data_IF_736624446712
#
_entry.id   IF_736624446712
#
_cell.length_a   1.000
_cell.length_b   1.000
_cell.length_c   1.000
_cell.angle_alpha   90.00
_cell.angle_beta   90.00
_cell.angle_gamma   90.00
#
_symmetry.space_group_name_H-M   'P 1'
#
loop_
_entity.id
_entity.type
_entity.pdbx_description
1 polymer ?
#
# COMPACT_ATOMS: atom_id res chain seq x y z
N UNK A 1 -18.52 -9.88 0.23
CA UNK A 1 -18.17 -9.09 -0.75
C UNK A 1 -18.51 -7.44 -0.23
N UNK A 2 -16.73 -7.31 -0.23
CA UNK A 2 -16.47 -5.13 0.51
C UNK A 2 -16.35 -5.09 -1.14
N UNK A 3 -17.13 -4.65 -1.94
CA UNK A 3 -17.16 -3.65 -3.03
C UNK A 3 -16.26 -1.99 -2.13
N UNK A 4 -14.92 -1.66 -2.29
CA UNK A 4 -14.60 -0.43 -2.61
C UNK A 4 -15.02 0.41 -3.59
N UNK A 5 -15.06 1.42 -3.03
CA UNK A 5 -15.99 3.01 -4.16
C UNK A 5 -15.37 3.55 -4.35
N UNK A 6 -13.68 3.48 -4.44
CA UNK A 6 -12.54 4.49 -4.56
C UNK A 6 -12.19 4.62 -6.16
N UNK A 7 -12.76 6.18 -6.42
CA UNK A 7 -12.77 6.85 -7.97
C UNK A 7 -14.24 6.80 -8.33
N UNK A 8 -15.44 6.86 -7.42
CA UNK A 8 -16.94 6.56 -7.98
C UNK A 8 -17.47 8.33 -7.78
N UNK A 9 -16.79 9.18 -6.54
CA UNK A 9 -16.90 10.26 -6.27
C UNK A 9 -16.00 11.44 -6.48
N UNK A 10 -15.29 11.12 -7.92
CA UNK A 10 -14.58 11.79 -8.37
C UNK A 10 -15.57 12.96 -8.76
N UNK A 11 -14.70 14.69 -8.25
CA UNK A 11 -15.36 15.96 -8.62
C UNK A 11 -14.34 16.47 -9.61
N UNK A 12 -14.64 17.39 -10.53
CA UNK A 12 -13.95 17.73 -10.69
C UNK A 12 -13.42 19.58 -9.78
N UNK A 13 -12.50 20.56 -9.95
CA UNK A 13 -12.21 21.66 -9.37
C UNK A 13 -13.22 22.43 -9.28
N UNK A 14 -13.52 22.99 -7.94
CA UNK A 14 -14.78 23.46 -7.87
C UNK A 14 -13.95 25.04 -6.63
N UNK A 15 -13.95 25.93 -7.77
CA UNK A 15 -13.54 27.26 -7.38
C UNK A 15 -14.35 28.74 -8.77
N UNK A 16 -14.26 29.34 -8.30
CA UNK A 16 -15.19 30.74 -9.17
C UNK A 16 -14.02 31.24 -10.03
N UNK A 17 -12.76 31.21 -9.42
CA UNK A 17 -11.68 31.54 -9.74
C UNK A 17 -10.15 31.06 -9.50
N UNK A 18 -10.33 30.09 -11.01
CA UNK A 18 -9.18 29.40 -10.88
C UNK A 18 -7.48 30.16 -11.34
N UNK A 19 -6.49 30.08 -10.85
CA UNK A 19 -5.17 30.67 -11.38
C UNK A 19 -4.94 30.68 -12.31
N UNK A 20 -4.42 30.80 -13.09
CA UNK A 20 -4.01 30.90 -14.89
C UNK A 20 -2.10 29.87 -14.45
N UNK A 21 -1.51 29.50 -15.07
CA UNK A 21 -0.34 28.69 -14.91
C UNK A 21 0.15 28.74 -16.43
N UNK A 22 1.57 28.69 -16.12
CA UNK A 22 1.95 27.60 -17.77
C UNK A 22 3.12 26.26 -17.15
N UNK A 23 2.94 25.25 -17.62
CA UNK A 23 4.27 24.47 -17.46
C UNK A 23 5.63 24.83 -16.87
N UNK A 24 5.47 25.31 -18.62
CA UNK A 24 7.00 26.31 -18.73
C UNK A 24 7.28 27.13 -18.00
N UNK A 25 8.06 27.08 -16.92
CA UNK A 25 8.72 27.70 -15.99
C UNK A 25 9.46 28.89 -16.61
N UNK A 26 8.97 30.18 -15.66
CA UNK A 26 8.86 32.00 -16.23
C UNK A 26 10.97 31.94 -15.39
N UNK A 27 11.00 31.31 -14.54
CA UNK A 27 11.84 31.35 -13.79
C UNK A 27 12.81 30.25 -13.77
N UNK A 28 14.37 30.58 -13.93
CA UNK A 28 14.81 29.44 -14.62
C UNK A 28 16.83 29.52 -13.43
N UNK A 29 16.60 28.32 -12.70
CA UNK A 29 16.07 27.43 -11.89
C UNK A 29 14.57 27.87 -11.33
N UNK A 30 13.89 26.80 -11.65
CA UNK A 30 12.38 26.99 -10.86
C UNK A 30 13.01 27.18 -9.25
N UNK A 31 12.23 28.32 -8.73
CA UNK A 31 11.97 28.05 -7.19
C UNK A 31 11.04 27.15 -6.91
N UNK A 32 12.15 26.26 -5.86
CA UNK A 32 11.30 24.95 -5.20
C UNK A 32 11.33 25.40 -3.60
N UNK A 33 10.03 25.12 -2.98
CA UNK A 33 10.05 25.11 -1.58
C UNK A 33 10.52 23.63 -0.81
N UNK A 34 11.35 24.05 0.27
CA UNK A 34 11.93 22.93 0.85
C UNK A 34 11.33 21.80 0.74
N UNK A 35 10.05 21.42 1.27
CA UNK A 35 9.10 20.29 1.06
C UNK A 35 9.27 19.62 -0.29
N UNK A 36 9.22 20.29 -1.53
CA UNK A 36 8.93 19.86 -2.75
C UNK A 36 10.99 19.58 -3.39
N UNK A 37 11.47 20.21 -2.82
CA UNK A 37 12.77 19.80 -3.11
C UNK A 37 13.82 18.61 -2.58
N UNK A 38 12.85 17.88 -1.18
CA UNK A 38 12.84 16.47 -0.95
C UNK A 38 12.23 15.71 -1.34
N UNK A 39 10.91 15.95 -1.75
CA UNK A 39 10.46 14.98 -2.17
C UNK A 39 10.66 14.32 -3.96
N UNK A 40 11.15 15.53 -4.56
CA UNK A 40 11.90 15.85 -6.17
C UNK A 40 13.01 14.37 -6.03
N UNK A 41 13.83 14.49 -4.81
CA UNK A 41 14.79 14.16 -4.35
C UNK A 41 14.60 12.44 -3.93
N UNK A 42 13.37 11.99 -3.35
CA UNK A 42 12.72 11.11 -2.88
C UNK A 42 12.47 10.21 -4.37
N UNK A 43 11.95 10.59 -4.74
CA UNK A 43 11.08 10.24 -6.22
C UNK A 43 11.43 9.94 -7.49
N UNK A 44 12.76 10.59 -7.44
CA UNK A 44 13.92 10.17 -8.49
C UNK A 44 14.57 9.27 -8.02
N UNK A 45 15.14 9.38 -6.79
CA UNK A 45 16.58 8.35 -6.39
C UNK A 45 15.69 7.37 -5.39
N UNK A 46 15.02 7.51 -4.44
CA UNK A 46 14.93 6.65 -3.14
C UNK A 46 13.28 5.74 -3.36
N UNK A 47 12.50 6.24 -4.08
CA UNK A 47 10.94 5.47 -4.39
C UNK A 47 11.15 3.75 -4.47
N UNK A 48 10.49 3.17 -3.58
CA UNK A 48 10.56 1.72 -3.74
C UNK A 48 10.11 1.39 -5.44
N UNK A 49 10.69 0.13 -5.57
CA UNK A 49 9.97 -0.54 -6.88
C UNK A 49 10.54 0.24 -8.17
N UNK A 50 11.05 1.40 -8.76
CA UNK A 50 11.21 2.18 -9.41
C UNK A 50 12.66 1.57 -10.28
N UNK A 51 12.92 1.93 -11.60
CA UNK A 51 14.39 1.72 -12.03
C UNK A 51 15.11 3.09 -11.33
N UNK A 52 16.07 2.70 -10.62
CA UNK A 52 16.59 3.39 -9.91
C UNK A 52 18.12 2.74 -9.14
N UNK A 53 19.09 2.26 -9.16
CA UNK A 53 20.16 2.35 -8.21
C UNK A 53 20.32 2.00 -6.81
N UNK A 54 19.41 3.25 -6.49
CA UNK A 54 19.09 3.35 -5.04
C UNK A 54 17.70 3.05 -4.54
N UNK A 55 16.74 2.77 -5.52
CA UNK A 55 15.63 2.14 -4.94
C UNK A 55 15.56 0.62 -4.20
N UNK A 56 15.00 0.95 -2.99
CA UNK A 56 14.54 -0.59 -2.57
C UNK A 56 13.56 -1.28 -3.36
N UNK A 57 13.05 -2.78 -3.23
CA UNK A 57 12.33 -3.22 -3.37
C UNK A 57 11.31 -3.37 -2.20
N UNK A 58 9.98 -3.21 -2.39
CA UNK A 58 8.73 -3.70 -1.68
C UNK A 58 7.94 -3.68 -1.73
N UNK A 59 7.66 -5.04 -1.40
CA UNK A 59 6.69 -6.39 -1.72
C UNK A 59 5.13 -5.69 -1.73
N UNK A 60 4.95 -5.11 -0.41
CA UNK A 60 3.91 -4.45 0.15
C UNK A 60 3.08 -3.93 -0.92
N UNK A 61 3.65 -2.56 -1.41
CA UNK A 61 3.39 -1.56 -2.53
C UNK A 61 3.18 -2.39 -3.61
N UNK A 62 3.70 -3.35 -4.22
CA UNK A 62 2.99 -4.31 -5.63
C UNK A 62 2.34 -5.16 -4.99
N UNK A 63 1.47 -5.22 -4.18
CA UNK A 63 0.97 -6.46 -3.60
C UNK A 63 -0.50 -5.68 -3.58
N UNK A 64 -1.24 -5.99 -5.16
CA UNK A 64 -2.93 -5.64 -4.90
C UNK A 64 -3.75 -6.14 -4.44
N UNK A 65 -3.30 -7.11 -3.35
CA UNK A 65 -4.35 -7.83 -1.93
C UNK A 65 -4.54 -6.39 -1.34
N UNK A 66 -3.37 -5.81 -1.03
CA UNK A 66 -3.40 -4.80 -0.06
C UNK A 66 -3.39 -3.03 -0.90
N UNK A 67 -3.71 -3.35 -2.08
CA UNK A 67 -3.86 -2.00 -2.67
C UNK A 67 -4.31 -0.27 -2.30
N UNK A 68 -5.73 -1.00 -2.43
CA UNK A 68 -6.73 -0.18 -1.61
C UNK A 68 -6.58 0.49 -0.20
N UNK A 69 -5.77 -0.60 0.63
CA UNK A 69 -5.52 -0.02 1.44
C UNK A 69 -4.01 0.63 1.78
N UNK A 70 -3.09 0.29 1.88
CA UNK A 70 -1.79 0.98 0.94
C UNK A 70 -2.54 2.50 0.54
N UNK A 71 -3.41 2.65 -0.39
CA UNK A 71 -3.61 3.96 -0.96
C UNK A 71 -4.45 4.69 -0.14
N UNK A 72 -5.22 4.32 0.62
CA UNK A 72 -5.83 4.82 1.54
C UNK A 72 -5.16 5.60 3.02
N UNK A 73 -4.09 4.72 3.29
CA UNK A 73 -3.38 5.10 3.97
C UNK A 73 -2.50 6.69 3.85
N UNK A 74 -2.08 6.45 2.03
CA UNK A 74 -1.52 7.33 1.97
C UNK A 74 -2.42 9.04 1.26
N UNK A 75 -3.20 8.56 0.71
CA UNK A 75 -4.84 9.40 0.76
C UNK A 75 -4.97 10.28 2.27
N UNK A 76 -4.79 9.36 3.56
CA UNK A 76 -4.85 10.07 4.79
C UNK A 76 -3.49 11.01 4.92
N UNK A 77 -2.39 10.94 4.81
CA UNK A 77 -1.30 11.82 5.26
C UNK A 77 -1.09 12.60 4.16
N UNK A 78 -1.49 12.43 2.88
CA UNK A 78 -1.87 13.45 1.47
C UNK A 78 -3.03 14.52 2.14
N UNK A 79 -3.75 13.83 2.77
CA UNK A 79 -5.38 14.66 3.21
C UNK A 79 -5.94 14.89 1.90
N UNK A 80 -6.32 13.75 1.13
CA UNK A 80 -7.04 13.29 0.23
C UNK A 80 -8.14 13.11 0.72
N UNK A 81 -9.47 13.12 -0.26
CA UNK A 81 -10.78 12.55 0.12
C UNK A 81 -11.30 11.48 -1.10
N UNK A 82 -11.63 10.65 -1.25
CA UNK A 82 -12.62 10.00 -2.72
C UNK A 82 -12.72 10.73 -3.31
N UNK A 83 -13.91 11.93 -3.48
CA UNK A 83 -13.66 13.04 -4.63
C UNK A 83 -13.13 13.54 -5.23
N UNK A 84 -11.31 13.73 -4.56
CA UNK A 84 -10.12 13.79 -5.35
C UNK A 84 -9.33 13.51 -5.73
N UNK A 85 -9.55 12.00 -5.90
CA UNK A 85 -8.86 10.50 -6.95
C UNK A 85 -9.83 10.36 -7.76
N UNK A 86 -9.43 10.00 -8.86
CA UNK A 86 -9.66 9.34 -10.05
C UNK A 86 -8.56 8.35 -10.25
N UNK A 87 -8.77 6.97 -10.62
CA UNK A 87 -8.35 5.60 -11.56
C UNK A 87 -8.90 5.39 -12.36
N UNK A 88 -8.75 6.16 -14.04
CA UNK A 88 -9.36 5.08 -14.92
C UNK A 88 -8.54 4.52 -16.45
N UNK A 89 -9.22 4.19 -17.00
CA UNK A 89 -7.96 3.75 -18.59
C UNK A 89 -7.70 4.54 -18.93
N UNK A 90 -8.34 6.12 -19.22
CA UNK A 90 -8.47 7.16 -20.08
C UNK A 90 -8.80 8.33 -19.51
N UNK A 91 -7.85 9.28 -19.71
CA UNK A 91 -8.44 10.59 -18.77
C UNK A 91 -9.22 11.18 -20.34
N UNK A 92 -10.32 12.17 -19.84
CA UNK A 92 -11.49 12.57 -20.51
C UNK A 92 -10.96 13.96 -20.85
N UNK A 93 -11.06 14.31 -21.98
CA UNK A 93 -10.35 15.48 -22.48
C UNK A 93 -11.29 16.53 -21.64
N UNK A 94 -12.59 16.87 -21.11
CA UNK A 94 -13.08 17.60 -20.00
C UNK A 94 -12.16 18.14 -18.77
N UNK A 95 -11.71 17.02 -18.30
CA UNK A 95 -10.79 16.84 -17.10
C UNK A 95 -9.23 17.97 -17.63
N UNK A 96 -9.02 16.94 -18.88
CA UNK A 96 -7.97 18.08 -19.31
C UNK A 96 -7.84 19.52 -19.32
N UNK A 97 -8.93 19.87 -19.47
CA UNK A 97 -9.27 20.71 -20.10
C UNK A 97 -9.33 21.86 -18.93
N UNK A 98 -10.02 21.35 -17.72
CA UNK A 98 -10.35 21.75 -16.39
C UNK A 98 -9.10 22.11 -15.49
N UNK A 99 -8.23 21.35 -15.88
CA UNK A 99 -6.55 21.62 -15.04
C UNK A 99 -6.09 22.76 -16.06
N UNK A 100 -6.30 22.39 -17.63
CA UNK A 100 -5.15 23.61 -17.99
C UNK A 100 -6.03 24.76 -18.13
N UNK A 101 -7.18 25.29 -18.08
CA UNK A 101 -8.10 26.57 -17.70
C UNK A 101 -7.64 26.95 -16.38
N UNK A 102 -6.66 26.09 -15.32
CA UNK A 102 -5.97 27.18 -14.20
C UNK A 102 -6.39 26.28 -13.10
N UNK A 103 -5.74 26.58 -12.35
CA UNK A 103 -5.70 25.65 -10.78
C UNK A 103 -6.74 26.33 -9.70
N UNK A 104 -7.67 25.41 -8.46
CA UNK A 104 -8.05 25.84 -7.55
C UNK A 104 -7.10 25.78 -6.41
N UNK A 105 -6.71 27.23 -5.72
CA UNK A 105 -5.55 26.75 -4.71
C UNK A 105 -6.11 25.90 -3.55
N UNK A 106 -7.42 25.38 -3.08
CA UNK A 106 -8.30 25.46 -2.01
C UNK A 106 -8.30 23.91 -1.44
N UNK A 107 -8.35 23.09 -3.04
CA UNK A 107 -8.54 21.71 -3.06
C UNK A 107 -7.27 21.15 -3.96
N UNK A 108 -7.07 19.66 -3.86
CA UNK A 108 -6.23 19.03 -4.61
C UNK A 108 -6.98 17.89 -5.00
N UNK A 109 -6.68 17.33 -6.42
CA UNK A 109 -6.94 16.01 -7.13
C UNK A 109 -5.76 15.60 -8.52
N UNK A 110 -6.32 14.16 -7.90
CA UNK A 110 -5.15 13.25 -8.66
C UNK A 110 -6.16 12.59 -9.85
N UNK A 111 -5.72 12.31 -11.03
CA UNK A 111 -6.57 11.66 -12.08
C UNK A 111 -5.67 10.82 -12.77
N UNK A 112 -5.43 9.49 -12.80
CA UNK A 112 -3.89 8.88 -12.96
C UNK A 112 -4.92 7.27 -14.02
N UNK A 113 -3.94 7.10 -14.94
CA UNK A 113 -4.16 5.68 -15.59
C UNK A 113 -3.34 4.81 -14.87
N UNK A 114 -3.81 2.85 -14.79
CA UNK A 114 -3.68 2.03 -14.04
C UNK A 114 -2.62 1.24 -15.17
N UNK A 115 -1.80 1.12 -15.00
CA UNK A 115 -1.29 0.17 -16.07
C UNK A 115 -1.63 -1.56 -15.36
N UNK A 116 -1.37 -2.47 -16.57
CA UNK A 116 -2.17 -4.20 -15.89
C UNK A 116 -1.03 -4.16 -14.98
N UNK A 117 -1.71 -4.82 -13.25
CA UNK A 117 -1.19 -5.29 -12.83
C UNK A 117 -0.66 -4.46 -11.77
N UNK A 118 -0.47 -3.03 -12.17
CA UNK A 118 -0.29 -1.80 -11.18
C UNK A 118 -1.32 -1.75 -9.99
N UNK A 119 -0.49 -0.95 -8.81
CA UNK A 119 -1.21 -0.75 -8.04
C UNK A 119 -1.53 0.78 -7.98
N UNK A 120 -2.43 1.30 -7.49
CA UNK A 120 -2.64 2.98 -7.36
C UNK A 120 -1.54 3.61 -6.52
N UNK A 121 -0.86 2.99 -5.36
CA UNK A 121 0.16 3.82 -4.95
C UNK A 121 1.62 3.43 -5.73
N UNK A 122 1.84 2.47 -6.43
CA UNK A 122 3.17 2.43 -7.97
C UNK A 122 2.85 3.29 -9.15
N UNK A 123 0.92 3.28 -8.96
CA UNK A 123 0.77 4.66 -10.12
C UNK A 123 0.95 5.95 -10.04
N UNK A 124 0.42 6.20 -8.92
CA UNK A 124 0.59 7.81 -8.15
C UNK A 124 2.26 8.30 -7.94
N UNK A 125 2.97 6.96 -7.61
CA UNK A 125 4.58 7.72 -6.94
C UNK A 125 4.93 7.47 -9.10
N UNK A 126 4.57 6.76 -9.76
CA UNK A 126 5.37 6.71 -11.09
C UNK A 126 4.72 8.19 -12.02
N UNK A 127 3.90 8.57 -11.97
CA UNK A 127 3.28 9.38 -12.84
C UNK A 127 3.32 10.66 -12.40
N UNK A 128 3.96 10.73 -10.99
CA UNK A 128 4.36 12.32 -10.20
C UNK A 128 5.65 12.02 -10.60
N UNK A 129 6.33 11.25 -10.26
CA UNK A 129 7.98 11.32 -10.70
C UNK A 129 8.37 11.13 -12.38
N UNK A 130 6.95 10.81 -13.34
CA UNK A 130 7.56 11.01 -14.81
C UNK A 130 7.03 12.12 -14.64
N UNK A 131 5.76 13.09 -14.53
CA UNK A 131 5.80 14.36 -14.78
C UNK A 131 7.00 15.19 -14.49
N UNK A 132 7.30 14.95 -12.97
CA UNK A 132 8.48 15.54 -12.72
C UNK A 132 9.68 15.49 -13.37
N UNK A 133 10.23 14.32 -13.69
CA UNK A 133 11.75 13.77 -14.44
C UNK A 133 11.51 15.03 -15.81
N UNK A 134 10.14 14.44 -16.56
CA UNK A 134 9.91 15.19 -17.87
C UNK A 134 9.82 16.98 -18.06
N UNK A 135 9.74 17.41 -16.77
CA UNK A 135 9.78 18.91 -16.28
C UNK A 135 7.90 19.41 -16.90
N UNK A 136 7.37 18.37 -16.76
CA UNK A 136 5.53 18.63 -17.14
C UNK A 136 5.21 19.13 -15.75
N UNK A 137 5.67 19.91 -14.98
CA UNK A 137 5.00 20.64 -13.91
C UNK A 137 4.98 22.10 -13.59
N UNK A 138 4.60 22.60 -12.50
CA UNK A 138 5.00 23.83 -12.08
C UNK A 138 4.34 23.73 -10.79
N UNK A 139 4.79 25.08 -9.78
CA UNK A 139 4.38 25.17 -8.59
C UNK A 139 3.59 26.69 -8.49
N UNK A 140 2.65 26.66 -8.36
CA UNK A 140 1.20 27.46 -8.24
C UNK A 140 0.85 27.39 -6.60
N UNK A 141 0.92 28.52 -6.59
CA UNK A 141 0.48 29.22 -5.15
C UNK A 141 0.95 28.12 -3.76
N UNK A 142 1.93 27.17 -3.91
CA UNK A 142 2.36 25.96 -2.77
C UNK A 142 1.52 25.09 -3.65
N UNK A 143 0.93 25.05 -4.43
CA UNK A 143 0.52 23.37 -4.81
C UNK A 143 1.75 23.18 -6.19
N UNK A 144 1.91 21.91 -6.18
CA UNK A 144 2.94 21.27 -7.16
C UNK A 144 1.26 21.16 -8.06
N UNK A 145 1.54 21.29 -9.88
CA UNK A 145 0.60 20.94 -10.94
C UNK A 145 1.23 19.91 -11.68
N UNK A 146 0.93 18.88 -12.17
CA UNK A 146 1.89 18.05 -12.95
C UNK A 146 0.77 17.37 -14.12
N UNK A 147 1.66 17.13 -14.80
CA UNK A 147 0.99 15.97 -15.98
C UNK A 147 2.42 15.06 -16.81
N UNK A 148 1.79 13.36 -16.25
CA UNK A 148 2.23 12.67 -17.21
C UNK A 148 1.64 12.45 -18.07
N UNK A 149 2.60 12.67 -19.51
CA UNK A 149 2.47 12.86 -20.77
C UNK A 149 2.92 11.84 -21.59
N UNK A 150 2.52 11.08 -22.41
CA UNK A 150 2.80 10.67 -23.49
C UNK A 150 2.71 10.91 -25.42
N UNK A 151 3.90 11.15 -25.59
CA UNK A 151 3.51 11.98 -27.15
C UNK A 151 3.45 10.71 -28.15
N UNK A 152 2.72 10.63 -28.97
CA UNK A 152 2.41 9.66 -29.51
C UNK A 152 2.68 10.12 -31.08
N UNK A 153 2.68 9.37 -32.41
CA UNK A 153 2.78 9.92 -34.07
C UNK A 153 1.74 11.20 -33.76
N UNK A 154 2.31 11.91 -34.95
CA UNK A 154 1.12 12.75 -35.33
C UNK A 154 0.81 14.03 -34.34
N UNK A 155 1.61 14.13 -33.24
CA UNK A 155 2.06 15.21 -32.48
C UNK A 155 0.35 15.18 -31.42
N UNK A 156 0.25 13.82 -31.47
CA UNK A 156 -1.21 13.33 -30.66
C UNK A 156 -0.56 13.51 -28.84
N UNK A 157 -1.28 13.96 -27.97
CA UNK A 157 -0.88 13.86 -26.29
C UNK A 157 -1.70 12.82 -26.36
N UNK A 158 -1.29 11.96 -25.43
CA UNK A 158 -1.83 10.76 -24.46
C UNK A 158 -1.14 11.56 -23.24
N UNK A 159 -2.58 11.72 -22.32
CA UNK A 159 -2.26 11.92 -20.74
C UNK A 159 -2.44 10.66 -20.12
N UNK A 160 -1.42 10.41 -19.07
CA UNK A 160 -1.65 9.32 -18.20
C UNK A 160 -1.58 9.59 -17.07
N UNK A 161 -1.34 11.15 -16.60
CA UNK A 161 -1.62 11.22 -15.09
C UNK A 161 -1.89 13.10 -14.92
N UNK A 162 -2.45 13.54 -14.12
CA UNK A 162 -2.62 14.72 -14.00
C UNK A 162 -2.85 15.12 -12.48
N UNK A 163 -1.97 15.73 -11.97
CA UNK A 163 -2.28 15.83 -10.27
C UNK A 163 -1.94 17.28 -10.16
N UNK A 164 -2.94 18.19 -8.58
CA UNK A 164 -2.17 18.94 -7.88
C UNK A 164 -2.54 18.74 -6.70
N UNK A 165 -0.99 18.91 -6.22
CA UNK A 165 -0.97 18.32 -4.64
C UNK A 165 -0.42 19.05 -3.91
N UNK A 166 -0.42 18.96 -2.28
CA UNK A 166 0.35 19.52 -2.09
C UNK A 166 1.90 19.15 -1.34
N UNK A 167 3.32 19.82 -1.59
CA UNK A 167 4.13 19.06 -1.44
C UNK A 167 4.54 18.31 0.34
N UNK A 168 3.79 19.02 1.22
CA UNK A 168 4.15 18.51 2.54
C UNK A 168 3.20 17.09 2.49
N UNK A 169 2.11 17.22 2.03
CA UNK A 169 1.24 15.28 1.92
C UNK A 169 1.90 14.65 1.23
N UNK A 170 2.70 15.30 0.27
CA UNK A 170 3.12 13.91 -0.70
C UNK A 170 4.82 13.55 -0.10
N UNK A 171 5.64 14.67 0.40
CA UNK A 171 6.67 14.05 1.04
C UNK A 171 6.46 13.17 2.55
N UNK A 172 5.05 13.76 2.91
CA UNK A 172 4.90 12.38 4.62
C UNK A 172 4.55 11.51 4.35
N UNK A 173 3.65 11.78 2.33
CA UNK A 173 3.49 10.25 2.05
C UNK A 173 4.79 9.01 1.55
N UNK A 174 5.33 9.83 0.62
CA UNK A 174 6.94 9.33 0.27
C UNK A 174 7.74 8.43 1.70
N UNK A 175 7.74 9.42 3.14
CA UNK A 175 8.42 8.60 3.95
C UNK A 175 7.74 7.47 4.90
N UNK A 176 6.29 8.05 4.68
CA UNK A 176 5.52 7.10 5.39
C UNK A 176 6.10 5.50 4.34
N UNK A 177 5.81 5.51 3.05
CA UNK A 177 6.20 4.38 1.90
C UNK A 177 7.79 3.69 1.96
N UNK A 178 9.11 4.65 2.60
CA UNK A 178 9.98 4.53 2.60
C UNK A 178 10.11 3.88 3.67
N UNK A 179 9.94 4.15 5.27
CA UNK A 179 10.47 3.97 6.26
C UNK A 179 8.95 3.55 7.00
N UNK A 180 8.07 3.37 6.84
CA UNK A 180 6.90 2.53 8.00
C UNK A 180 6.33 1.62 7.21
N UNK A 181 6.02 1.73 5.62
CA UNK A 181 5.05 0.68 5.16
C UNK A 181 6.03 -0.61 4.70
N UNK A 182 6.04 -1.87 5.90
CA UNK A 182 6.47 -3.06 5.29
C UNK A 182 5.04 -4.05 5.91
N UNK A 183 5.11 -5.00 4.97
CA UNK A 183 3.98 -5.84 5.25
C UNK A 183 3.84 -6.33 6.75
N UNK A 184 5.15 -7.05 7.18
CA UNK A 184 5.52 -7.32 8.71
C UNK A 184 5.23 -5.87 9.74
N UNK A 185 5.49 -4.95 9.69
CA UNK A 185 4.50 -3.48 10.45
C UNK A 185 3.09 -3.59 10.33
N UNK A 186 2.53 -3.41 9.18
CA UNK A 186 1.66 -3.23 8.83
C UNK A 186 0.74 -4.24 9.26
N UNK A 187 1.27 -5.45 9.31
CA UNK A 187 0.30 -7.09 10.05
C UNK A 187 0.94 -7.21 11.47
N UNK A 188 1.93 -5.96 12.32
CA UNK A 188 1.85 -5.92 13.52
C UNK A 188 0.99 -4.56 13.77
N UNK A 189 0.98 -4.14 13.10
CA UNK A 189 -0.02 -2.71 13.62
C UNK A 189 -1.64 -3.19 13.75
N UNK A 190 -1.66 -4.36 12.61
CA UNK A 190 -3.02 -4.78 12.45
C UNK A 190 -3.62 -5.62 14.32
N UNK A 191 -2.49 -6.34 14.64
CA UNK A 191 -2.41 -7.02 15.91
C UNK A 191 -2.60 -6.41 17.13
N UNK A 192 -1.89 -4.91 17.10
CA UNK A 192 -1.88 -4.12 17.77
C UNK A 192 -3.23 -3.42 18.41
N UNK A 193 -4.19 -3.00 17.37
CA UNK A 193 -5.15 -2.74 16.98
C UNK A 193 -6.35 -4.08 17.68
N UNK A 194 -6.17 -4.86 17.62
CA UNK A 194 -6.94 -6.19 17.48
C UNK A 194 -6.40 -6.60 19.28
N UNK A 195 -6.02 -5.50 19.57
CA UNK A 195 -5.79 -5.95 21.11
C UNK A 195 -4.40 -6.80 21.98
N UNK A 196 -3.52 -7.06 20.71
CA UNK A 196 -2.60 -8.15 20.93
C UNK A 196 -1.10 -6.93 21.40
N UNK A 197 -0.15 -7.26 22.37
CA UNK A 197 1.40 -6.84 22.62
C UNK A 197 2.18 -7.60 21.31
N UNK A 198 2.51 -6.84 20.67
CA UNK A 198 3.24 -7.31 19.54
C UNK A 198 4.54 -6.89 19.58
N UNK A 199 5.33 -7.79 19.74
CA UNK A 199 7.10 -7.94 19.30
C UNK A 199 8.13 -8.62 18.99
N UNK A 200 9.11 -7.61 18.31
CA UNK A 200 9.96 -8.34 17.26
C UNK A 200 10.37 -9.69 18.03
N UNK A 201 10.45 -11.02 17.50
CA UNK A 201 11.24 -12.45 18.18
C UNK A 201 12.31 -11.85 18.39
N UNK A 202 12.63 -11.72 19.65
CA UNK A 202 14.09 -11.92 20.32
C UNK A 202 14.47 -13.00 21.02
N UNK A 203 15.12 -14.30 20.74
CA UNK A 203 15.36 -15.09 21.71
C UNK A 203 16.68 -15.10 22.12
N UNK A 204 16.50 -14.51 23.42
CA UNK A 204 18.29 -14.18 24.04
C UNK A 204 19.33 -15.02 23.64
N UNK A 205 19.58 -16.40 23.03
CA UNK A 205 20.62 -17.40 22.83
C UNK A 205 20.62 -17.75 21.50
N UNK A 206 19.32 -17.35 21.03
CA UNK A 206 19.64 -18.04 19.21
C UNK A 206 19.06 -16.73 18.45
N UNK A 207 19.15 -16.20 17.66
CA UNK A 207 18.85 -15.90 16.00
C UNK A 207 18.04 -17.11 15.45
N UNK A 208 17.02 -17.52 16.11
CA UNK A 208 16.68 -18.63 15.25
C UNK A 208 15.10 -17.50 14.27
N UNK A 209 15.79 -17.94 13.59
CA UNK A 209 14.65 -16.70 11.97
C UNK A 209 13.61 -17.62 11.61
N UNK A 210 12.79 -18.33 12.69
CA UNK A 210 11.92 -19.09 12.76
C UNK A 210 10.31 -18.73 12.51
N UNK A 211 10.47 -17.19 12.72
CA UNK A 211 9.22 -16.48 12.89
C UNK A 211 9.31 -15.07 12.76
N UNK A 212 8.55 -14.43 11.94
CA UNK A 212 8.31 -13.01 11.50
C UNK A 212 7.99 -12.09 13.13
N UNK A 213 6.76 -12.54 13.39
CA UNK A 213 6.16 -11.93 14.94
C UNK A 213 6.50 -12.36 16.00
N UNK A 214 6.33 -11.74 17.11
CA UNK A 214 5.40 -12.39 18.18
C UNK A 214 4.44 -11.66 18.46
N UNK A 215 2.87 -12.52 19.13
CA UNK A 215 1.84 -11.66 19.70
C UNK A 215 1.44 -12.40 20.97
N UNK A 216 1.11 -11.37 22.21
CA UNK A 216 0.85 -12.02 22.83
C UNK A 216 -0.97 -11.25 23.51
N UNK A 217 -1.50 -12.19 24.12
CA UNK A 217 -3.23 -11.40 24.24
C UNK A 217 -3.76 -12.53 25.37
N UNK A 218 -4.16 -12.13 26.28
CA UNK A 218 -4.29 -12.67 27.77
C UNK A 218 -3.30 -13.75 27.80
N UNK A 219 -3.28 -14.99 28.44
CA UNK A 219 -2.48 -16.01 28.74
C UNK A 219 -1.92 -16.61 27.22
N UNK A 220 -2.81 -16.39 26.27
CA UNK A 220 -2.02 -16.85 25.04
C UNK A 220 -0.61 -16.26 24.46
N UNK A 221 -0.05 -16.95 23.77
CA UNK A 221 1.30 -16.57 23.16
C UNK A 221 0.87 -17.18 21.87
N UNK A 222 1.56 -16.27 20.47
CA UNK A 222 1.24 -16.67 19.12
C UNK A 222 2.43 -16.35 18.27
N UNK A 223 2.96 -17.28 17.70
CA UNK A 223 4.45 -17.25 16.63
C UNK A 223 3.54 -16.95 15.45
N UNK A 224 4.22 -16.02 14.80
CA UNK A 224 3.58 -15.52 13.75
C UNK A 224 4.04 -15.11 12.13
N UNK A 225 4.38 -16.04 11.37
CA UNK A 225 4.60 -15.83 10.00
C UNK A 225 3.94 -15.91 9.24
N UNK A 226 4.66 -14.61 8.27
CA UNK A 226 4.14 -13.85 7.12
C UNK A 226 4.91 -14.72 5.87
N UNK A 227 3.80 -14.92 4.86
CA UNK A 227 4.21 -15.47 3.79
C UNK A 227 3.60 -14.52 2.74
N UNK A 228 4.19 -13.84 2.09
CA UNK A 228 4.34 -12.89 0.41
C UNK A 228 4.38 -13.38 -0.55
N UNK A 229 3.54 -14.44 -0.83
CA UNK A 229 4.28 -14.68 -2.22
C UNK A 229 3.63 -14.56 -3.38
N UNK A 230 4.52 -13.94 -4.81
CA UNK A 230 4.54 -13.95 -6.17
C UNK A 230 3.35 -14.81 -6.43
N UNK A 231 2.42 -13.89 -7.39
CA UNK A 231 1.26 -14.73 -7.77
C UNK A 231 0.76 -15.57 -8.56
N UNK A 232 2.14 -16.44 -8.30
CA UNK A 232 2.37 -17.69 -9.44
C UNK A 232 2.49 -19.10 -8.78
N UNK A 233 2.89 -19.19 -7.39
CA UNK A 233 3.51 -20.07 -6.33
C UNK A 233 2.59 -20.70 -5.39
N UNK A 234 2.00 -22.23 -5.67
CA UNK A 234 1.25 -22.68 -5.00
C UNK A 234 2.06 -23.33 -4.12
N UNK A 235 2.10 -23.40 -2.88
CA UNK A 235 2.66 -24.01 -2.05
C UNK A 235 3.34 -25.45 -1.88
N UNK A 236 4.25 -25.85 -2.01
CA UNK A 236 4.25 -27.41 -2.16
C UNK A 236 4.24 -28.32 -0.77
N UNK A 237 3.89 -29.27 -0.77
CA UNK A 237 3.62 -30.01 0.53
C UNK A 237 4.70 -30.53 1.66
N UNK A 238 5.96 -30.21 0.55
CA UNK A 238 7.16 -29.79 1.78
C UNK A 238 7.74 -28.50 2.20
N UNK A 239 6.84 -27.67 1.85
CA UNK A 239 7.50 -26.12 2.47
C UNK A 239 5.99 -26.46 3.44
N UNK A 240 5.16 -26.90 3.19
CA UNK A 240 4.17 -27.03 4.56
C UNK A 240 4.33 -28.07 5.63
N UNK A 241 4.89 -28.77 5.69
CA UNK A 241 5.49 -29.79 6.10
C UNK A 241 7.08 -29.32 6.91
N UNK A 242 8.26 -28.53 6.03
CA UNK A 242 8.70 -27.37 6.88
C UNK A 242 8.42 -26.62 8.03
N UNK A 243 7.21 -25.93 7.45
CA UNK A 243 6.74 -25.01 8.60
C UNK A 243 6.30 -24.97 9.92
N UNK A 244 5.15 -26.78 9.85
CA UNK A 244 4.72 -27.00 10.34
C UNK A 244 5.59 -28.02 11.80
N UNK A 245 7.43 -28.13 11.32
CA UNK A 245 7.88 -28.62 11.89
C UNK A 245 8.48 -27.22 12.76
N UNK A 246 8.69 -25.94 11.79
CA UNK A 246 9.70 -25.06 12.58
C UNK A 246 8.37 -24.65 13.95
N UNK A 247 7.29 -24.78 13.62
CA UNK A 247 6.51 -24.51 14.59
C UNK A 247 6.46 -25.66 15.90
N UNK A 248 6.17 -27.08 15.46
CA UNK A 248 6.28 -28.19 16.12
C UNK A 248 8.08 -27.52 17.19
N UNK A 249 9.04 -27.17 17.02
CA UNK A 249 10.20 -27.06 17.33
C UNK A 249 10.09 -25.50 18.43
N UNK A 250 9.62 -25.29 18.43
CA UNK A 250 9.14 -23.99 19.54
C UNK A 250 8.92 -24.08 20.76
N UNK A 251 9.36 -23.32 22.10
CA UNK A 251 8.66 -23.33 22.82
C UNK A 251 7.35 -23.40 23.18
N UNK A 252 7.34 -24.71 24.62
CA UNK A 252 5.55 -25.09 25.06
C UNK A 252 4.18 -23.86 24.85
N UNK A 253 3.58 -24.40 24.33
CA UNK A 253 2.26 -23.36 24.32
C UNK A 253 2.69 -21.96 24.24
N UNK A 254 3.01 -22.13 22.94
CA UNK A 254 3.00 -21.09 21.65
C UNK A 254 1.91 -21.56 20.37
N UNK A 255 0.73 -20.93 19.91
CA UNK A 255 0.06 -21.22 19.35
C UNK A 255 0.36 -20.58 17.92
N UNK A 256 0.62 -21.20 16.95
CA UNK A 256 1.06 -20.99 15.44
C UNK A 256 0.06 -20.20 14.56
N UNK A 257 0.31 -19.17 13.73
CA UNK A 257 -0.56 -18.14 13.19
C UNK A 257 0.16 -18.10 11.59
N UNK A 258 -0.36 -18.69 10.50
CA UNK A 258 0.34 -18.51 9.36
C UNK A 258 -0.84 -17.26 8.57
N UNK A 259 0.44 -16.19 8.19
CA UNK A 259 -0.33 -15.11 7.17
C UNK A 259 -0.05 -15.66 5.84
N UNK A 260 -1.13 -15.57 5.16
CA UNK A 260 -1.24 -16.22 3.92
C UNK A 260 -2.66 -15.56 2.89
N UNK A 261 -2.15 -15.41 1.93
CA UNK A 261 -3.62 -15.69 0.74
C UNK A 261 -3.81 -17.01 0.50
N UNK A 262 -4.69 -17.72 0.92
CA UNK A 262 -5.62 -18.69 1.53
C UNK A 262 -5.35 -19.35 0.06
N UNK A 263 -5.86 -18.67 -1.43
CA UNK A 263 -5.36 -18.92 -2.87
C UNK A 263 -3.99 -20.02 -3.12
N UNK A 264 -3.18 -19.65 -2.74
CA UNK A 264 -1.87 -20.59 -2.87
C UNK A 264 -1.82 -21.51 -1.79
N UNK A 265 -2.66 -22.09 -1.34
CA UNK A 265 -3.09 -23.21 -0.50
C UNK A 265 -3.51 -24.09 -0.93
N UNK A 266 -2.98 -25.27 -1.05
CA UNK A 266 -4.31 -26.44 -1.80
C UNK A 266 -4.98 -27.32 -0.60
N UNK A 267 -6.06 -27.79 -1.06
CA UNK A 267 -7.02 -27.79 0.19
C UNK A 267 -6.35 -29.25 1.19
N UNK A 268 -5.27 -30.12 0.51
CA UNK A 268 -4.70 -30.80 1.50
C UNK A 268 -3.81 -29.95 2.02
N UNK A 269 -3.00 -29.40 2.05
CA UNK A 269 -1.93 -28.10 2.79
C UNK A 269 -3.10 -27.59 3.81
N UNK A 270 -4.45 -27.16 3.62
CA UNK A 270 -4.64 -26.75 4.51
C UNK A 270 -5.51 -27.52 5.37
N UNK A 271 -5.41 -28.26 5.12
CA UNK A 271 -5.97 -29.69 6.22
C UNK A 271 -4.76 -30.48 7.41
N UNK A 272 -3.43 -30.28 6.37
CA UNK A 272 -2.14 -30.50 7.44
C UNK A 272 -2.06 -29.50 8.38
N UNK A 273 -2.40 -28.60 7.85
CA UNK A 273 -2.42 -27.10 8.82
C UNK A 273 -2.92 -26.72 9.73
N UNK A 274 -4.19 -27.25 9.57
CA UNK A 274 -5.43 -27.13 10.58
C UNK A 274 -5.26 -28.56 11.26
N UNK A 275 -4.90 -29.37 10.37
CA UNK A 275 -4.51 -30.92 12.10
C UNK A 275 -3.57 -30.44 12.97
N UNK A 276 -2.54 -29.82 12.53
CA UNK A 276 -1.40 -28.97 13.34
C UNK A 276 -1.85 -27.40 14.28
N UNK A 277 -2.66 -27.90 14.52
CA UNK A 277 -3.61 -26.58 15.00
C UNK A 277 -3.21 -25.14 14.87
N UNK A 278 -2.43 -24.91 13.35
CA UNK A 278 -2.68 -23.84 12.62
C UNK A 278 -3.26 -22.82 12.22
N UNK A 279 -3.48 -22.00 13.06
CA UNK A 279 -4.16 -20.51 12.59
C UNK A 279 -4.01 -19.82 11.01
N UNK A 280 -4.44 -20.31 10.39
CA UNK A 280 -4.41 -19.24 9.19
C UNK A 280 -4.77 -18.22 8.78
N UNK A 281 -4.58 -16.87 8.89
CA UNK A 281 -5.34 -15.69 8.78
C UNK A 281 -4.93 -14.87 6.82
N UNK A 282 -5.99 -15.23 6.01
CA UNK A 282 -5.99 -14.34 4.69
C UNK A 282 -6.34 -12.50 5.06
N UNK A 283 -6.00 -11.72 3.74
CA UNK A 283 -5.59 -10.61 4.11
C UNK A 283 -6.81 -9.85 4.12
N UNK A 284 -7.68 -10.64 4.00
CA UNK A 284 -9.55 -10.32 4.64
C UNK A 284 -9.45 -9.64 6.42
N UNK A 285 -8.72 -11.11 6.84
CA UNK A 285 -8.89 -11.47 8.15
C UNK A 285 -7.39 -10.14 9.22
N UNK A 286 -6.69 -9.85 8.49
CA UNK A 286 -5.57 -8.87 8.56
C UNK A 286 -6.75 -7.47 8.69
N UNK A 287 -7.18 -7.06 7.38
CA UNK A 287 -8.40 -5.67 7.10
C UNK A 287 -8.96 -5.66 8.14
N UNK A 288 -9.94 -6.67 8.64
CA UNK A 288 -10.52 -6.69 9.66
C UNK A 288 -9.56 -6.84 11.21
N UNK A 289 -8.80 -6.86 11.47
CA UNK A 289 -7.77 -6.83 12.76
C UNK A 289 -7.17 -5.13 12.54
N UNK A 290 -7.22 -4.50 11.45
CA UNK A 290 -6.82 -3.24 11.69
C UNK A 290 -7.73 -2.21 11.59
N UNK A 291 -9.02 -2.91 11.30
CA UNK A 291 -10.17 -2.65 12.11
C UNK A 291 -10.17 -2.31 13.82
N UNK A 292 -9.71 -3.30 14.19
CA UNK A 292 -10.26 -3.48 15.93
C UNK A 292 -10.26 -4.66 16.22
N UNK A 293 -11.20 -5.44 15.02
CA UNK A 293 -11.89 -6.75 15.18
C UNK A 293 -10.76 -8.09 15.38
N UNK A 294 -10.99 -8.85 16.69
CA UNK A 294 -10.12 -9.64 17.13
C UNK A 294 -10.45 -11.06 16.15
N UNK A 295 -9.73 -11.25 15.19
CA UNK A 295 -10.14 -12.43 13.92
C UNK A 295 -9.36 -13.38 14.64
N UNK A 296 -8.11 -13.47 15.42
CA UNK A 296 -7.72 -14.90 15.92
C UNK A 296 -8.15 -15.58 16.67
N UNK A 297 -8.98 -14.67 17.93
CA UNK A 297 -9.77 -14.86 19.13
C UNK A 297 -11.17 -15.33 18.37
N UNK A 298 -11.75 -15.01 17.16
CA UNK A 298 -12.85 -15.66 16.67
C UNK A 298 -12.75 -17.26 16.48
N UNK A 299 -11.36 -17.38 15.69
CA UNK A 299 -10.92 -18.75 15.19
C UNK A 299 -10.77 -19.71 16.49
N UNK A 300 -10.16 -19.10 17.32
CA UNK A 300 -10.06 -19.97 18.84
C UNK A 300 -11.43 -20.65 19.41
N UNK A 301 -12.05 -19.28 20.01
CA UNK A 301 -13.16 -20.03 20.09
C UNK A 301 -14.12 -20.94 19.01
N UNK A 302 -14.21 -20.31 18.05
CA UNK A 302 -14.68 -21.59 16.84
C UNK A 302 -14.62 -22.72 17.15
N UNK A 303 -12.86 -22.78 16.76
CA UNK A 303 -12.33 -24.39 17.05
C UNK A 303 -12.32 -24.96 18.29
N UNK A 304 -12.71 -24.06 19.47
CA UNK A 304 -13.09 -24.56 21.08
C UNK A 304 -14.20 -25.51 20.89
N UNK A 305 -15.46 -24.75 20.49
CA UNK A 305 -16.41 -25.09 20.24
C UNK A 305 -16.85 -26.54 19.76
N UNK A 306 -15.74 -26.77 18.12
CA UNK A 306 -16.01 -27.53 17.57
C UNK A 306 -15.16 -29.11 18.33
N UNK A 307 -14.65 -28.86 19.20
CA UNK A 307 -13.64 -29.68 19.83
C UNK A 307 -14.38 -30.26 20.87
N UNK A 308 -15.49 -29.52 21.62
CA UNK A 308 -16.91 -30.33 22.66
C UNK A 308 -17.08 -31.08 22.14
N UNK A 309 -18.28 -30.82 20.85
CA UNK A 309 -18.93 -31.52 19.93
C UNK A 309 -18.54 -32.46 18.88
N UNK A 310 -17.23 -32.56 18.88
CA UNK A 310 -16.84 -34.03 17.63
C UNK A 310 -15.86 -34.91 18.88
#
# INVERSE_FOLDING_TARGET
MYNMELTKKFELQNCKNKIKYKIIHNEIPISLDKNLDEAIKYLLWYVPNINSEQAKKEELLTNLEYDDYVFEELMTVMRLRDIDVLFTDSIKTYIIDDFKEGICPCDQKIVMTLADGETKTMSLLRHVRNAIAHGNFNVVSGILIGFDIKRLAEDKIQYRGIFKIKPEGLLVALRKVLFDLSSQEFIAEAFRRAGYKVEPYQEEYQRSHRFDLYAKKNNNRFALEIRNYNYDHKISEKEISKMINDFRGVVEGLIPVLIINSTYLTEKAKEKLLEADVIILDIKNIKKMHKGRDMVGEILRDNSIFKIIS
#
